data_IF_503515044751
#
_entry.id   IF_503515044751
#
_cell.length_a   1.000
_cell.length_b   1.000
_cell.length_c   1.000
_cell.angle_alpha   90.00
_cell.angle_beta   90.00
_cell.angle_gamma   90.00
#
_symmetry.space_group_name_H-M   'P 1'
#
loop_
_entity.id
_entity.type
_entity.pdbx_description
1 polymer ?
#
# COMPACT_ATOMS: atom_id res chain seq x y z
N UNK A 1 12.13 -21.28 20.96
CA UNK A 1 12.02 -21.90 19.58
C UNK A 1 12.11 -20.10 19.17
N UNK A 2 12.73 -19.97 18.09
CA UNK A 2 12.76 -18.50 17.24
C UNK A 2 11.16 -18.10 16.87
N UNK A 3 10.49 -17.36 17.48
CA UNK A 3 9.64 -16.76 16.39
C UNK A 3 9.93 -16.49 14.78
N UNK A 4 10.26 -16.98 13.89
CA UNK A 4 10.07 -16.29 12.42
C UNK A 4 9.19 -14.88 12.51
N UNK A 5 9.65 -14.33 12.60
CA UNK A 5 8.92 -12.71 12.52
C UNK A 5 8.55 -12.74 10.71
N UNK A 6 7.67 -13.77 10.45
CA UNK A 6 6.91 -13.44 8.59
C UNK A 6 6.58 -11.83 8.91
N UNK A 7 7.50 -11.17 8.55
CA UNK A 7 7.62 -9.61 7.83
C UNK A 7 6.22 -9.55 6.95
N UNK A 8 5.29 -9.77 6.67
CA UNK A 8 5.07 -9.78 5.80
C UNK A 8 3.95 -8.19 5.21
N UNK A 9 4.63 -8.33 3.82
CA UNK A 9 4.41 -7.27 3.52
C UNK A 9 3.19 -6.49 2.73
N UNK A 10 3.45 -5.29 2.59
CA UNK A 10 1.93 -4.71 2.19
C UNK A 10 1.50 -5.23 0.46
N UNK A 11 2.95 -5.36 -0.08
CA UNK A 11 2.30 -5.82 -1.29
C UNK A 11 1.69 -7.34 -1.20
N UNK A 12 1.88 -8.28 -0.28
CA UNK A 12 0.93 -9.34 -0.39
C UNK A 12 -0.59 -8.92 0.02
N UNK A 13 -0.68 -7.72 0.17
CA UNK A 13 -2.50 -7.35 0.58
C UNK A 13 -2.92 -6.23 -0.78
N UNK A 14 -2.33 -6.46 -1.70
CA UNK A 14 -2.29 -5.37 -2.77
C UNK A 14 -3.25 -6.11 -3.91
N UNK A 15 -4.65 -5.36 -4.12
CA UNK A 15 -5.36 -5.78 -5.32
C UNK A 15 -4.37 -5.30 -6.99
N UNK A 16 -4.14 -6.46 -7.69
CA UNK A 16 -3.38 -6.16 -8.67
C UNK A 16 -4.42 -5.15 -9.89
N UNK A 17 -5.97 -4.88 -9.82
CA UNK A 17 -6.47 -4.38 -10.53
C UNK A 17 -6.26 -2.55 -9.88
N UNK A 18 -6.51 -2.20 -8.72
CA UNK A 18 -6.64 -0.90 -8.28
C UNK A 18 -5.54 -0.75 -7.59
N UNK A 19 -4.20 -1.39 -7.57
CA UNK A 19 -3.09 -0.90 -6.77
C UNK A 19 -3.07 -0.81 -4.90
N UNK A 20 -4.22 -0.70 -5.00
CA UNK A 20 -4.36 -0.49 -3.31
C UNK A 20 -4.72 -1.69 -2.94
N UNK A 21 -4.62 -1.89 -0.94
CA UNK A 21 -4.93 -3.04 -0.08
C UNK A 21 -6.44 -3.39 -0.32
N UNK A 22 -6.15 -4.64 0.04
CA UNK A 22 -7.75 -5.17 -0.62
C UNK A 22 -8.66 -4.39 0.12
N UNK A 23 -10.03 -4.62 -0.47
CA UNK A 23 -11.15 -3.81 0.00
C UNK A 23 -12.44 -4.69 -0.63
N UNK A 24 -13.35 -5.66 0.61
CA UNK A 24 -13.75 -6.98 0.68
C UNK A 24 -12.87 -7.57 -0.40
N UNK A 25 -12.17 -8.58 -0.14
CA UNK A 25 -10.99 -9.30 -0.73
C UNK A 25 -11.89 -10.85 -1.40
N UNK A 26 -12.04 -11.03 -2.63
CA UNK A 26 -12.63 -12.54 -3.16
C UNK A 26 -11.36 -13.24 -3.30
N UNK A 27 -11.46 -14.86 -3.39
CA UNK A 27 -10.75 -15.71 -4.21
C UNK A 27 -11.76 -16.05 -5.48
N UNK A 28 -11.35 -16.02 -6.42
CA UNK A 28 -12.01 -16.59 -7.90
C UNK A 28 -11.04 -17.96 -8.41
N UNK A 29 -12.05 -18.66 -8.72
CA UNK A 29 -11.77 -20.36 -8.53
C UNK A 29 -10.10 -20.32 -9.10
N UNK A 30 -9.40 -19.55 -9.92
CA UNK A 30 -8.24 -19.82 -10.32
C UNK A 30 -7.09 -19.46 -8.84
N UNK A 31 -7.76 -19.39 -7.36
CA UNK A 31 -6.94 -19.17 -6.83
C UNK A 31 -6.11 -17.56 -6.44
N UNK A 32 -6.18 -16.80 -7.67
CA UNK A 32 -5.96 -15.15 -7.29
C UNK A 32 -7.07 -14.55 -6.82
N UNK A 33 -6.54 -13.35 -5.56
CA UNK A 33 -7.32 -12.63 -5.12
C UNK A 33 -7.59 -11.06 -5.52
N UNK A 34 -8.56 -10.41 -5.73
CA UNK A 34 -9.06 -9.32 -5.81
C UNK A 34 -10.25 -8.46 -4.81
N UNK A 35 -9.90 -7.18 -4.95
CA UNK A 35 -11.57 -6.19 -4.04
C UNK A 35 -12.37 -6.64 -4.90
N UNK A 36 -13.69 -7.16 -4.16
CA UNK A 36 -14.85 -7.53 -4.88
C UNK A 36 -15.50 -6.48 -6.09
N UNK A 37 -15.29 -5.32 -6.06
CA UNK A 37 -15.78 -4.33 -7.02
C UNK A 37 -14.66 -4.36 -8.29
N UNK A 38 -13.68 -4.03 -7.82
CA UNK A 38 -12.80 -4.55 -9.15
C UNK A 38 -13.05 -5.37 -9.69
N UNK A 39 -12.51 -6.89 -9.58
CA UNK A 39 -13.15 -8.41 -10.49
C UNK A 39 -14.66 -8.15 -11.07
N UNK A 40 -15.86 -7.76 -10.27
CA UNK A 40 -17.00 -7.27 -11.09
C UNK A 40 -17.11 -6.38 -11.97
N UNK A 41 -16.34 -5.60 -12.16
CA UNK A 41 -16.24 -4.64 -13.20
C UNK A 41 -15.59 -5.00 -14.36
N UNK A 42 -14.48 -5.35 -13.99
CA UNK A 42 -13.64 -6.04 -14.68
C UNK A 42 -14.38 -7.20 -15.71
N UNK A 43 -15.00 -8.09 -15.18
CA UNK A 43 -16.11 -9.01 -15.92
C UNK A 43 -17.27 -8.54 -15.90
N UNK A 44 -17.97 -7.14 -15.81
CA UNK A 44 -19.05 -6.58 -16.71
C UNK A 44 -18.23 -5.94 -18.19
N UNK A 45 -17.41 -5.26 -17.92
CA UNK A 45 -16.39 -4.59 -19.53
C UNK A 45 -15.85 -5.89 -20.55
N UNK A 46 -15.66 -6.94 -20.07
CA UNK A 46 -14.99 -8.06 -20.75
C UNK A 46 -15.57 -8.99 -20.48
N UNK A 47 -15.62 -9.67 -22.33
CA UNK A 47 -16.20 -10.72 -22.54
C UNK A 47 -15.23 -11.73 -22.99
N UNK A 48 -14.69 -12.59 -22.87
CA UNK A 48 -15.31 -13.72 -21.97
C UNK A 48 -14.52 -13.09 -20.61
N UNK A 49 -15.20 -13.31 -19.05
CA UNK A 49 -14.81 -13.21 -18.25
C UNK A 49 -13.30 -14.22 -17.57
N UNK A 50 -12.28 -13.21 -17.73
CA UNK A 50 -11.03 -13.95 -17.53
C UNK A 50 -10.55 -13.51 -15.98
N UNK A 51 -9.14 -14.14 -15.78
CA UNK A 51 -8.60 -13.98 -14.60
C UNK A 51 -7.62 -12.62 -15.21
N UNK A 52 -7.78 -11.16 -14.26
CA UNK A 52 -6.57 -10.52 -15.01
C UNK A 52 -5.18 -10.76 -14.66
N UNK A 53 -4.65 -11.70 -13.89
CA UNK A 53 -3.20 -12.25 -13.47
C UNK A 53 -3.05 -13.70 -14.17
N UNK A 54 -3.99 -14.68 -14.24
CA UNK A 54 -3.24 -15.72 -15.22
C UNK A 54 -3.95 -15.56 -16.21
N UNK A 55 -4.32 -15.01 -16.89
CA UNK A 55 -5.83 -15.30 -18.09
C UNK A 55 -6.53 -16.34 -18.32
N UNK A 56 -7.11 -17.21 -16.78
CA UNK A 56 -7.96 -18.42 -17.40
C UNK A 56 -9.51 -17.84 -17.28
N UNK A 57 -9.85 -17.92 -18.24
CA UNK A 57 -11.15 -17.54 -18.80
C UNK A 57 -12.29 -18.91 -17.56
N UNK A 58 -13.03 -17.87 -17.92
CA UNK A 58 -14.49 -18.44 -17.00
C UNK A 58 -15.71 -18.42 -17.83
N UNK A 59 -16.24 -19.62 -18.29
CA UNK A 59 -17.12 -20.13 -18.99
C UNK A 59 -18.58 -19.11 -18.58
N UNK A 60 -18.86 -19.16 -17.05
CA UNK A 60 -19.87 -18.77 -16.42
C UNK A 60 -18.96 -17.99 -15.48
N UNK A 61 -20.19 -16.30 -15.09
CA UNK A 61 -19.53 -15.84 -14.29
C UNK A 61 -19.54 -16.16 -13.14
N UNK A 62 -18.31 -16.09 -12.00
CA UNK A 62 -18.55 -16.77 -10.59
C UNK A 62 -18.92 -15.28 -10.01
N UNK A 63 -19.72 -15.64 -8.74
CA UNK A 63 -20.39 -15.10 -8.12
C UNK A 63 -19.20 -15.43 -6.80
N UNK A 64 -18.39 -14.40 -6.44
CA UNK A 64 -17.62 -14.75 -5.65
C UNK A 64 -17.59 -13.97 -4.33
N UNK A 65 -17.53 -15.02 -3.15
CA UNK A 65 -17.71 -14.88 -1.65
C UNK A 65 -16.22 -13.86 -1.22
N UNK A 66 -16.95 -13.00 -0.48
CA UNK A 66 -15.87 -12.59 1.03
C UNK A 66 -15.16 -13.59 1.32
N UNK A 67 -13.82 -13.23 1.29
CA UNK A 67 -12.46 -13.77 2.03
C UNK A 67 -12.54 -13.30 3.12
N UNK A 68 -13.18 -13.82 4.23
CA UNK A 68 -13.05 -12.98 5.67
C UNK A 68 -11.51 -12.83 6.44
N UNK A 69 -11.00 -13.95 5.95
CA UNK A 69 -9.45 -14.15 6.35
C UNK A 69 -8.53 -13.10 6.05
N UNK A 70 -8.68 -13.06 4.83
CA UNK A 70 -8.05 -11.85 3.58
C UNK A 70 -8.25 -10.57 4.25
N UNK A 71 -10.00 -10.34 4.48
CA UNK A 71 -10.09 -9.33 5.05
C UNK A 71 -9.73 -9.01 5.87
N UNK A 72 -9.20 -9.52 7.23
CA UNK A 72 -9.11 -9.30 8.72
C UNK A 72 -7.46 -8.82 8.37
N UNK A 73 -6.69 -9.69 8.07
CA UNK A 73 -5.43 -9.71 7.79
C UNK A 73 -5.26 -8.11 7.28
N UNK A 74 -6.07 -7.95 5.93
CA UNK A 74 -5.62 -6.64 4.83
C UNK A 74 -6.14 -5.43 5.93
N UNK A 75 -6.89 -5.54 6.59
CA UNK A 75 -7.82 -4.01 8.14
C UNK A 75 -6.05 -4.00 9.06
N UNK A 76 -5.69 -5.31 9.37
CA UNK A 76 -4.48 -5.44 10.44
C UNK A 76 -3.52 -4.15 9.47
N UNK A 77 -3.07 -4.77 8.54
CA UNK A 77 -1.99 -3.99 7.62
C UNK A 77 -2.31 -2.10 7.27
N UNK A 78 -3.47 -2.09 7.37
CA UNK A 78 -4.19 -0.80 6.83
C UNK A 78 -4.29 -0.13 7.96
N UNK A 79 -4.21 -0.78 9.60
CA UNK A 79 -3.83 0.08 11.23
C UNK A 79 -2.68 0.08 11.75
N UNK A 80 -1.67 -0.97 10.61
CA UNK A 80 -0.53 -0.42 11.51
C UNK A 80 -0.03 0.68 10.20
N UNK A 81 -0.06 0.75 9.52
CA UNK A 81 0.13 2.11 8.38
C UNK A 81 -0.11 3.05 9.09
N UNK A 82 -1.29 3.56 9.49
CA UNK A 82 -2.00 4.38 9.98
C UNK A 82 -1.39 5.00 11.73
N UNK A 83 -0.70 3.96 12.24
CA UNK A 83 -0.30 4.09 13.26
C UNK A 83 1.12 5.04 13.45
N UNK A 84 1.96 4.33 12.31
CA UNK A 84 3.39 4.85 11.69
C UNK A 84 2.89 6.41 11.50
N UNK A 85 2.03 6.79 10.85
CA UNK A 85 1.64 8.21 10.43
C UNK A 85 1.41 8.92 11.76
N UNK A 86 0.65 8.33 12.88
CA UNK A 86 0.49 8.67 14.40
C UNK A 86 1.27 9.17 14.97
N UNK A 87 1.98 8.04 14.56
CA UNK A 87 3.03 8.22 15.75
C UNK A 87 4.00 8.97 15.21
N UNK A 88 4.04 9.82 14.18
CA UNK A 88 5.04 11.06 13.14
C UNK A 88 4.36 12.34 13.75
N UNK A 89 3.60 12.30 14.43
CA UNK A 89 2.47 13.57 14.80
C UNK A 89 2.62 14.27 16.51
N UNK A 90 3.63 13.33 16.92
CA UNK A 90 4.67 14.11 18.37
C UNK A 90 5.62 14.93 17.93
N UNK A 91 6.40 15.01 17.16
CA UNK A 91 7.25 15.43 16.72
C UNK A 91 6.97 17.06 16.27
N UNK A 92 6.34 17.67 17.28
CA UNK A 92 6.35 19.21 16.75
C UNK A 92 7.46 20.06 16.60
N UNK A 93 8.22 19.86 15.64
CA UNK A 93 9.83 20.46 15.50
C UNK A 93 9.37 22.23 14.53
N UNK A 94 8.78 22.73 15.54
CA UNK A 94 8.54 24.34 15.49
C UNK A 94 10.08 24.78 14.86
N UNK A 95 9.68 24.82 13.41
CA UNK A 95 11.20 25.76 12.73
C UNK A 95 11.21 26.91 13.38
N UNK A 96 12.31 27.38 13.59
CA UNK A 96 12.76 28.86 14.18
C UNK A 96 12.64 29.31 13.49
N UNK A 97 12.43 30.95 13.50
CA UNK A 97 12.66 31.97 12.08
C UNK A 97 13.97 31.75 11.97
N UNK A 98 14.45 31.27 10.73
CA UNK A 98 15.51 31.34 9.75
C UNK A 98 16.55 29.91 9.34
N UNK A 99 15.32 28.77 9.88
CA UNK A 99 16.02 27.12 8.83
C UNK A 99 15.19 27.09 7.84
N UNK A 100 16.03 27.16 6.74
CA UNK A 100 15.92 26.32 5.18
C UNK A 100 15.61 25.12 5.10
N UNK A 101 14.53 24.59 4.80
CA UNK A 101 14.20 23.36 4.30
C UNK A 101 15.00 23.14 3.41
N UNK A 102 15.15 21.52 3.37
CA UNK A 102 15.68 20.85 2.01
C UNK A 102 14.14 20.49 1.35
N UNK A 103 14.95 21.07 -0.46
CA UNK A 103 13.70 20.47 -1.23
C UNK A 103 13.80 19.35 -1.78
N UNK A 104 15.49 19.01 -1.93
CA UNK A 104 15.85 17.81 -2.53
C UNK A 104 15.53 16.52 -2.10
N UNK A 105 15.02 16.14 -0.84
CA UNK A 105 14.50 15.15 -0.44
C UNK A 105 12.83 14.96 -0.58
N UNK A 106 12.47 14.04 -1.41
CA UNK A 106 11.16 13.42 -1.44
C UNK A 106 10.11 12.75 0.04
N UNK A 107 10.92 13.45 1.16
CA UNK A 107 10.23 12.37 2.38
C UNK A 107 10.30 13.60 3.44
N UNK A 108 10.43 12.76 4.72
CA UNK A 108 10.36 13.79 5.77
C UNK A 108 11.94 14.84 5.94
N UNK A 109 11.68 16.08 5.90
CA UNK A 109 12.42 16.93 5.96
C UNK A 109 13.49 17.06 7.39
N UNK A 110 14.53 16.35 7.11
CA UNK A 110 15.80 16.44 8.56
C UNK A 110 16.36 17.83 8.46
N UNK A 111 16.86 17.97 9.34
CA UNK A 111 18.17 19.39 9.76
C UNK A 111 19.07 19.41 9.15
N UNK A 112 19.44 19.96 8.34
CA UNK A 112 21.07 20.18 8.11
C UNK A 112 21.55 19.98 8.73
N UNK A 113 22.49 19.01 9.18
CA UNK A 113 23.49 18.72 9.93
C UNK A 113 24.74 19.85 9.92
N UNK A 114 25.28 19.91 8.61
CA UNK A 114 26.40 20.61 8.34
C UNK A 114 26.34 21.82 7.54
N UNK A 115 26.67 22.57 7.19
CA UNK A 115 26.78 24.24 6.18
C UNK A 115 28.46 24.14 5.42
N UNK A 116 28.17 24.05 4.72
CA UNK A 116 29.62 24.35 3.65
C UNK A 116 30.45 25.69 3.92
N UNK A 117 31.56 26.16 4.60
CA UNK A 117 31.62 27.74 4.60
C UNK A 117 31.93 28.41 3.12
N UNK A 118 31.33 28.90 2.55
CA UNK A 118 30.92 29.80 1.90
C UNK A 118 29.83 29.65 0.33
N UNK A 119 29.25 28.53 0.79
CA UNK A 119 28.33 28.18 0.01
C UNK A 119 26.49 28.58 0.45
N UNK A 120 25.79 28.97 0.65
CA UNK A 120 24.32 28.98 0.87
C UNK A 120 23.65 27.82 0.28
N UNK A 121 24.21 26.66 0.63
CA UNK A 121 23.40 25.49 -0.51
C UNK A 121 24.48 24.14 0.46
N UNK A 122 24.05 23.29 0.43
CA UNK A 122 24.71 21.80 0.90
C UNK A 122 24.17 20.93 -0.50
N UNK A 123 25.26 20.39 -1.52
CA UNK A 123 25.29 19.26 -1.78
C UNK A 123 25.69 18.15 -0.96
N UNK A 124 24.77 16.83 -0.82
CA UNK A 124 25.00 15.48 -0.61
C UNK A 124 25.17 15.06 0.71
#
# INVERSE_FOLDING_TARGET
MSAASCLLTEDQFLCSICLDVFTDPVAIPCGHNFCKACISEHWDRNVPSQCPNCKRVFNIKPDPLVNTFISEMAAQFRQSAQQKASSSSSEQHVVKPGEVPCDACTGTRLKALKSCPGVSGVLL
#
